data_IF_633190512442
#
_entry.id   IF_633190512442
#
_cell.length_a   1.000
_cell.length_b   1.000
_cell.length_c   1.000
_cell.angle_alpha   90.00
_cell.angle_beta   90.00
_cell.angle_gamma   90.00
#
_symmetry.space_group_name_H-M   'P 1'
#
loop_
_entity.id
_entity.type
_entity.pdbx_description
1 polymer ?
#
# COMPACT_ATOMS: atom_id res chain seq x y z
N UNK A 1 38.09 3.35 37.40
CA UNK A 1 36.88 3.20 36.91
C UNK A 1 35.78 3.44 37.48
N UNK A 2 35.27 4.63 37.59
CA UNK A 2 34.22 4.77 38.18
C UNK A 2 32.68 4.50 37.70
N UNK A 3 31.54 4.05 38.31
CA UNK A 3 30.68 3.38 37.76
C UNK A 3 29.64 4.44 37.26
N UNK A 4 29.31 5.24 36.58
CA UNK A 4 28.45 5.76 36.53
C UNK A 4 26.82 5.14 36.83
N UNK A 5 26.48 5.60 37.73
CA UNK A 5 24.93 5.06 38.28
C UNK A 5 24.01 6.17 37.78
N UNK A 6 23.65 6.15 36.71
CA UNK A 6 22.61 6.86 35.93
C UNK A 6 21.56 6.52 37.23
N UNK A 7 20.87 8.12 37.08
CA UNK A 7 19.66 8.66 37.84
C UNK A 7 18.82 7.75 37.67
N UNK A 8 17.83 7.05 38.46
CA UNK A 8 16.66 6.11 37.95
C UNK A 8 15.81 6.75 36.96
N UNK A 9 15.64 8.04 36.72
CA UNK A 9 15.01 9.03 35.86
C UNK A 9 15.85 9.04 34.39
N UNK A 10 17.49 8.94 34.37
CA UNK A 10 18.03 8.78 33.19
C UNK A 10 17.93 7.51 32.58
N UNK A 11 17.99 6.42 33.64
CA UNK A 11 17.81 4.81 32.81
C UNK A 11 16.28 4.53 32.64
N UNK A 12 15.29 5.68 33.22
CA UNK A 12 13.94 5.22 32.32
C UNK A 12 14.10 6.08 31.23
N UNK A 13 14.61 7.14 30.66
CA UNK A 13 14.78 7.80 29.36
C UNK A 13 15.78 7.16 28.59
N UNK A 14 16.74 6.39 29.08
CA UNK A 14 17.85 5.92 28.15
C UNK A 14 16.97 4.48 27.30
N UNK A 15 16.19 3.64 28.70
CA UNK A 15 15.38 2.04 28.50
C UNK A 15 14.33 2.69 27.74
N UNK A 16 13.32 3.70 27.52
CA UNK A 16 12.46 4.17 26.76
C UNK A 16 13.27 4.25 25.05
N UNK A 17 13.71 5.13 25.12
CA UNK A 17 14.63 5.46 24.00
C UNK A 17 15.35 4.08 23.32
N UNK A 18 15.61 3.05 23.80
CA UNK A 18 16.17 2.05 23.19
C UNK A 18 15.25 1.06 22.90
N UNK A 19 13.85 0.78 23.68
CA UNK A 19 12.77 0.14 22.85
C UNK A 19 12.23 1.09 22.08
N UNK A 20 12.16 2.91 22.16
CA UNK A 20 11.64 3.08 20.58
C UNK A 20 12.37 2.57 19.98
N UNK A 21 13.71 2.86 19.72
CA UNK A 21 14.83 2.64 18.30
C UNK A 21 14.84 1.21 18.37
N UNK A 22 14.53 0.22 18.71
CA UNK A 22 14.03 -0.75 18.61
C UNK A 22 12.92 -1.37 17.92
N UNK A 23 11.59 -0.90 18.12
CA UNK A 23 10.63 -0.67 17.79
C UNK A 23 10.57 -0.06 16.11
N UNK A 24 11.22 1.39 15.97
CA UNK A 24 11.43 1.97 14.77
C UNK A 24 12.46 1.38 13.71
N UNK A 25 13.64 0.52 14.11
CA UNK A 25 14.53 -0.55 13.31
C UNK A 25 13.61 -2.05 12.82
N UNK A 26 12.78 -2.63 13.34
CA UNK A 26 11.85 -3.36 13.43
C UNK A 26 10.64 -3.40 12.69
N UNK A 27 10.43 -1.92 12.29
CA UNK A 27 9.01 -1.14 11.21
C UNK A 27 8.16 -1.83 11.89
N UNK A 28 8.24 -1.84 13.19
CA UNK A 28 6.30 -1.99 13.90
C UNK A 28 6.30 -0.46 14.07
N UNK A 29 6.78 0.60 14.45
CA UNK A 29 6.43 1.54 14.51
C UNK A 29 5.40 2.38 13.52
N UNK A 30 6.18 2.03 12.58
CA UNK A 30 5.97 2.65 10.99
C UNK A 30 4.46 1.78 10.79
N UNK A 31 4.39 0.66 10.95
CA UNK A 31 2.87 -0.04 10.64
C UNK A 31 2.18 0.35 12.03
N UNK A 32 2.37 0.37 13.13
CA UNK A 32 1.43 1.90 13.53
C UNK A 32 0.94 2.99 13.51
N UNK A 33 2.21 3.85 13.20
CA UNK A 33 1.95 5.18 12.35
C UNK A 33 0.80 5.20 11.33
N UNK A 34 0.95 4.40 10.25
CA UNK A 34 0.49 4.10 8.98
C UNK A 34 -1.21 3.48 9.65
N UNK A 35 -1.31 2.23 10.34
CA UNK A 35 -2.57 2.30 10.63
C UNK A 35 -3.11 3.36 11.67
N UNK A 36 -2.76 3.79 12.32
CA UNK A 36 -3.15 5.34 13.05
C UNK A 36 -3.76 6.10 11.95
N UNK A 37 -2.57 6.35 10.62
CA UNK A 37 -3.34 7.61 10.01
C UNK A 37 -4.02 6.99 9.22
N UNK A 38 -4.50 5.63 8.70
CA UNK A 38 -5.55 5.00 8.22
C UNK A 38 -6.91 4.74 8.25
N UNK A 39 -6.46 4.72 9.90
CA UNK A 39 -7.88 5.19 10.55
C UNK A 39 -8.49 6.31 11.06
N UNK A 40 -7.80 7.47 11.04
CA UNK A 40 -7.81 8.94 11.56
C UNK A 40 -8.45 9.31 10.34
N UNK A 41 -8.23 9.21 8.73
CA UNK A 41 -8.62 9.07 7.77
C UNK A 41 -10.11 8.67 7.32
N UNK A 42 -10.14 7.68 7.54
CA UNK A 42 -11.48 7.08 7.75
C UNK A 42 -12.32 7.24 8.62
N UNK A 43 -11.78 8.02 9.75
CA UNK A 43 -12.78 8.91 11.10
C UNK A 43 -13.45 10.46 10.59
N UNK A 44 -12.77 10.80 10.08
CA UNK A 44 -12.68 12.09 8.96
C UNK A 44 -13.43 11.94 7.79
N UNK A 45 -13.72 10.81 7.31
CA UNK A 45 -14.81 10.57 6.23
C UNK A 45 -15.98 10.43 6.75
N UNK A 46 -16.00 9.97 8.25
CA UNK A 46 -17.24 9.90 8.63
C UNK A 46 -17.82 8.63 8.46
N UNK A 47 -18.90 8.03 9.42
CA UNK A 47 -19.32 6.65 9.00
C UNK A 47 -20.41 7.36 7.94
N UNK A 48 -20.24 7.69 6.99
CA UNK A 48 -21.31 7.55 5.80
C UNK A 48 -21.46 6.40 5.21
N UNK A 49 -22.28 5.46 5.91
CA UNK A 49 -23.47 4.92 5.11
C UNK A 49 -24.29 5.90 4.54
N UNK A 50 -23.94 6.10 3.01
CA UNK A 50 -24.87 7.44 2.53
C UNK A 50 -23.76 8.79 2.47
N UNK A 51 -23.63 9.33 1.07
CA UNK A 51 -22.71 10.42 1.06
C UNK A 51 -21.27 10.62 1.01
N UNK A 52 -20.83 9.80 0.00
CA UNK A 52 -19.88 10.15 -0.54
C UNK A 52 -19.68 11.89 -0.58
N UNK A 53 -18.38 12.12 0.73
CA UNK A 53 -17.69 13.09 -0.23
C UNK A 53 -17.60 13.34 -1.92
N UNK A 54 -18.14 14.10 -1.85
CA UNK A 54 -18.27 14.61 -3.73
C UNK A 54 -16.62 14.85 -3.30
N UNK A 55 -15.81 14.64 -4.02
CA UNK A 55 -14.62 14.93 -4.93
C UNK A 55 -15.25 16.01 -5.65
N UNK A 56 -14.80 17.02 -6.80
CA UNK A 56 -15.82 16.96 -7.85
C UNK A 56 -15.46 15.66 -8.68
N UNK A 57 -16.53 15.03 -8.22
CA UNK A 57 -16.77 13.70 -9.40
C UNK A 57 -16.75 14.90 -10.93
N UNK A 58 -15.86 15.26 -11.84
CA UNK A 58 -16.51 15.12 -12.73
C UNK A 58 -17.03 14.34 -13.51
N UNK A 59 -18.97 14.48 -13.33
CA UNK A 59 -19.94 13.31 -14.14
C UNK A 59 -19.53 13.41 -14.98
N UNK A 60 -19.41 11.86 -15.18
CA UNK A 60 -19.84 11.37 -16.91
C UNK A 60 -18.16 11.64 -17.34
N UNK A 61 -17.02 11.41 -16.90
CA UNK A 61 -15.77 10.27 -17.41
C UNK A 61 -15.98 8.92 -17.21
N UNK A 62 -16.63 8.36 -17.47
CA UNK A 62 -16.27 6.05 -18.00
C UNK A 62 -14.74 6.30 -17.53
N UNK A 63 -14.27 5.94 -16.51
CA UNK A 63 -12.97 5.57 -16.14
C UNK A 63 -12.57 5.01 -17.10
N UNK A 64 -11.66 5.82 -18.09
CA UNK A 64 -10.71 4.65 -19.12
C UNK A 64 -10.39 3.20 -18.40
N UNK A 65 -10.83 2.50 -19.26
CA UNK A 65 -10.71 0.94 -18.75
C UNK A 65 -9.32 0.27 -18.59
N UNK A 66 -8.33 1.22 -19.35
CA UNK A 66 -6.95 1.35 -18.80
C UNK A 66 -6.55 1.83 -17.32
N UNK A 67 -7.17 2.71 -16.79
CA UNK A 67 -6.94 3.39 -15.83
C UNK A 67 -7.34 2.65 -15.11
N UNK A 68 -8.70 2.20 -15.16
CA UNK A 68 -9.29 0.52 -13.99
C UNK A 68 -8.63 -0.46 -13.95
N UNK A 69 -8.20 -1.20 -15.36
CA UNK A 69 -6.87 -2.29 -15.12
C UNK A 69 -5.51 -2.09 -14.35
N UNK A 70 -5.26 -1.20 -15.06
CA UNK A 70 -3.84 -0.41 -14.19
C UNK A 70 -4.16 -0.41 -12.61
N UNK A 71 -4.87 0.40 -12.00
CA UNK A 71 -5.53 0.45 -10.47
C UNK A 71 -5.46 -0.77 -10.42
N UNK A 72 -6.35 -2.27 -10.91
CA UNK A 72 -6.40 -3.26 -10.54
C UNK A 72 -4.93 -3.73 -10.41
N UNK A 73 -4.25 -4.16 -11.30
CA UNK A 73 -2.66 -4.42 -11.25
C UNK A 73 -1.43 -3.95 -10.32
N UNK A 74 -1.96 -2.57 -9.78
CA UNK A 74 -1.35 -1.86 -8.53
C UNK A 74 -1.82 -2.85 -7.23
N UNK A 75 -3.20 -2.65 -7.29
CA UNK A 75 -3.88 -3.47 -6.09
C UNK A 75 -3.60 -4.48 -5.95
N UNK A 76 -3.54 -5.73 -6.99
CA UNK A 76 -2.69 -6.98 -6.58
C UNK A 76 -1.48 -7.28 -6.43
N UNK A 77 -0.29 -6.15 -6.92
CA UNK A 77 0.91 -6.11 -6.88
C UNK A 77 1.12 -5.32 -4.77
N UNK A 78 0.04 -4.93 -4.19
CA UNK A 78 0.38 -4.01 -3.30
C UNK A 78 -0.20 -5.57 -1.81
N UNK A 79 -1.02 -6.34 -2.87
CA UNK A 79 -1.52 -7.42 -2.07
C UNK A 79 -0.86 -8.47 -2.25
N UNK A 80 -0.16 -8.75 -2.79
CA UNK A 80 1.15 -9.97 -2.55
C UNK A 80 2.40 -9.32 -2.01
N UNK A 81 2.45 -8.46 -1.89
CA UNK A 81 3.43 -7.87 -1.17
C UNK A 81 3.21 -7.94 0.19
N UNK A 82 2.07 -7.79 0.98
CA UNK A 82 1.50 -7.36 1.73
C UNK A 82 1.49 -6.08 1.93
N UNK A 83 1.37 -5.14 1.23
CA UNK A 83 1.88 -3.35 1.75
C UNK A 83 0.31 -3.22 1.81
N UNK A 84 -0.64 -3.59 2.99
CA UNK A 84 -1.67 -3.24 3.45
C UNK A 84 -2.40 -1.90 3.01
N UNK A 85 -1.14 -0.68 3.94
CA UNK A 85 -1.20 0.34 4.51
C UNK A 85 -1.11 1.04 3.04
N UNK A 86 -0.50 0.90 1.77
CA UNK A 86 -0.47 1.10 0.97
C UNK A 86 -1.57 0.98 0.18
N UNK A 87 -2.23 -0.02 -0.14
CA UNK A 87 -3.75 -0.99 -0.62
C UNK A 87 -4.33 0.30 -0.04
N UNK A 88 -4.70 0.45 1.24
CA UNK A 88 -5.72 1.17 1.61
C UNK A 88 -5.54 2.78 1.20
N UNK A 89 -4.40 3.36 1.40
CA UNK A 89 -4.66 4.73 0.68
C UNK A 89 -4.28 4.60 -0.71
N UNK A 90 -4.26 3.56 -1.57
CA UNK A 90 -4.09 3.99 -2.88
C UNK A 90 -5.49 3.77 -2.96
N UNK A 91 -6.62 3.11 -2.32
CA UNK A 91 -8.20 2.82 -3.15
C UNK A 91 -8.62 4.76 -2.63
N UNK A 92 -8.68 4.93 -1.60
CA UNK A 92 -8.94 5.91 -0.49
C UNK A 92 -8.09 7.47 -1.63
N UNK A 93 -7.35 7.40 -2.47
CA UNK A 93 -6.71 8.45 -3.35
C UNK A 93 -6.82 8.57 -4.76
N UNK A 94 -6.80 7.18 -5.38
CA UNK A 94 -7.19 6.56 -6.76
C UNK A 94 -8.71 6.83 -6.76
N UNK A 95 -10.31 6.15 -5.59
CA UNK A 95 -11.09 5.80 -6.05
C UNK A 95 -11.51 4.22 -6.88
N UNK A 96 -10.80 4.01 -6.51
CA UNK A 96 -10.25 2.22 -6.85
C UNK A 96 -11.00 1.40 -5.50
N UNK A 97 -11.65 0.39 -5.46
CA UNK A 97 -12.18 -0.66 -4.70
C UNK A 97 -10.79 -0.87 -4.05
N UNK A 98 -11.00 -0.81 -2.48
CA UNK A 98 -9.50 -1.78 -1.89
C UNK A 98 -9.96 -3.15 -1.80
N UNK A 99 -10.23 -3.65 -2.90
CA UNK A 99 -10.38 -5.31 -2.86
C UNK A 99 -9.05 -5.91 -3.55
N UNK A 100 -8.91 -7.23 -2.87
CA UNK A 100 -7.54 -8.27 -3.44
C UNK A 100 -8.10 -8.44 -4.93
N UNK A 101 -7.97 -7.96 -5.85
CA UNK A 101 -8.24 -8.66 -7.18
C UNK A 101 -8.52 -10.20 -7.89
N UNK A 102 -9.21 -10.57 -7.75
CA UNK A 102 -8.89 -11.81 -8.44
C UNK A 102 -8.51 -12.05 -9.39
N UNK A 103 -6.95 -12.68 -9.11
CA UNK A 103 -5.77 -13.24 -10.36
C UNK A 103 -6.43 -13.23 -11.65
N UNK A 104 -7.17 -14.43 -11.60
CA UNK A 104 -7.85 -15.34 -12.69
C UNK A 104 -9.14 -14.25 -13.50
N UNK A 105 -9.92 -13.06 -13.00
CA UNK A 105 -10.16 -11.99 -13.44
C UNK A 105 -9.13 -10.82 -14.17
N UNK A 106 -8.06 -11.05 -13.92
CA UNK A 106 -6.79 -9.98 -14.67
C UNK A 106 -6.32 -10.94 -15.54
N UNK A 107 -5.87 -12.40 -15.54
CA UNK A 107 -5.73 -13.45 -16.64
C UNK A 107 -6.62 -13.59 -17.60
N UNK A 108 -8.11 -13.37 -17.31
CA UNK A 108 -8.71 -13.32 -18.69
C UNK A 108 -8.89 -12.10 -19.61
N UNK A 109 -8.55 -11.04 -18.97
CA UNK A 109 -8.16 -9.87 -19.75
C UNK A 109 -6.96 -9.74 -20.40
N UNK A 110 -5.95 -10.06 -19.64
CA UNK A 110 -4.28 -9.63 -20.31
C UNK A 110 -3.80 -11.06 -20.66
N UNK A 111 -4.38 -12.03 -20.57
CA UNK A 111 -3.65 -13.09 -20.92
C UNK A 111 -3.21 -14.09 -19.90
N UNK A 112 -2.56 -15.13 -20.44
CA UNK A 112 -2.18 -15.85 -19.24
C UNK A 112 -0.61 -15.59 -19.46
N UNK A 113 -0.10 -15.45 -17.82
CA UNK A 113 1.06 -15.71 -17.25
C UNK A 113 2.14 -16.77 -17.23
N UNK A 114 3.26 -16.74 -17.46
CA UNK A 114 4.09 -18.16 -16.58
C UNK A 114 4.58 -17.99 -15.80
N UNK A 115 4.41 -17.28 -15.35
CA UNK A 115 4.90 -16.83 -13.51
C UNK A 115 3.92 -16.40 -12.44
N UNK A 116 3.35 -17.79 -12.14
CA UNK A 116 2.41 -17.69 -10.82
C UNK A 116 3.03 -17.33 -9.75
N UNK A 117 4.27 -17.51 -9.25
CA UNK A 117 5.02 -17.15 -8.15
C UNK A 117 5.51 -15.01 -8.44
N UNK A 118 5.26 -14.74 -9.11
CA UNK A 118 5.27 -13.63 -9.19
C UNK A 118 3.89 -12.25 -9.21
N UNK A 119 3.97 -11.06 -8.35
CA UNK A 119 2.68 -9.98 -9.48
C UNK A 119 2.74 -9.96 -10.67
N UNK A 120 1.74 -9.61 -11.10
CA UNK A 120 1.12 -9.58 -12.44
C UNK A 120 1.78 -8.91 -13.11
N UNK A 121 1.56 -7.69 -12.58
CA UNK A 121 2.52 -5.98 -12.77
C UNK A 121 3.75 -6.50 -13.18
N UNK A 122 4.54 -7.48 -12.61
CA UNK A 122 5.85 -7.61 -12.44
C UNK A 122 6.33 -8.20 -13.98
N UNK A 123 5.37 -9.25 -14.41
CA UNK A 123 5.45 -10.04 -15.83
C UNK A 123 5.58 -9.11 -16.74
N UNK A 124 4.17 -8.09 -16.37
CA UNK A 124 3.97 -7.17 -17.61
C UNK A 124 4.85 -5.96 -18.10
N UNK A 125 5.64 -5.50 -16.75
CA UNK A 125 6.75 -5.01 -16.95
C UNK A 125 7.96 -4.85 -17.71
N UNK A 126 8.42 -6.56 -17.39
CA UNK A 126 9.46 -7.46 -17.84
C UNK A 126 9.29 -7.73 -19.12
N UNK A 127 8.28 -8.22 -19.81
CA UNK A 127 7.77 -8.45 -21.02
C UNK A 127 8.02 -7.13 -22.22
N UNK A 128 7.48 -6.07 -21.61
CA UNK A 128 7.36 -4.55 -22.34
C UNK A 128 8.69 -4.52 -22.69
N UNK A 129 9.90 -4.25 -21.37
CA UNK A 129 11.19 -3.81 -21.63
C UNK A 129 11.89 -4.37 -22.79
N UNK A 130 11.69 -5.82 -21.86
CA UNK A 130 12.61 -7.19 -23.40
C UNK A 130 11.83 -6.72 -24.71
N UNK A 131 10.67 -6.35 -25.31
CA UNK A 131 10.26 -5.93 -26.17
C UNK A 131 10.68 -4.96 -26.91
N UNK A 132 11.12 -3.72 -25.89
CA UNK A 132 11.90 -2.38 -26.47
C UNK A 132 13.71 -2.81 -26.64
N UNK A 133 13.99 -3.80 -25.92
CA UNK A 133 14.95 -3.96 -26.18
C UNK A 133 15.40 -4.70 -27.27
N UNK A 134 14.37 -5.14 -27.99
CA UNK A 134 14.47 -6.00 -29.37
C UNK A 134 14.46 -5.45 -30.59
N UNK A 135 13.68 -3.65 -30.09
CA UNK A 135 13.36 -3.12 -31.73
C UNK A 135 14.79 -2.01 -31.29
N UNK A 136 15.44 -2.15 -30.36
CA UNK A 136 16.86 -1.19 -31.01
C UNK A 136 17.91 -2.02 -31.63
#
# INVERSE_FOLDING_TARGET
>A
MSKQVLAKEEAINHLYSTIKTKFEEDGVLQEVRCLLQAKMVSMMRGKSEGTLVKRPAGKGLAQDSRIALLNQLLMEYFHWHNYQYSAEMFGLESGAENTKPMRECLEGVLGSFQHKNVPILLEVVTELMQKQNKKK
#
